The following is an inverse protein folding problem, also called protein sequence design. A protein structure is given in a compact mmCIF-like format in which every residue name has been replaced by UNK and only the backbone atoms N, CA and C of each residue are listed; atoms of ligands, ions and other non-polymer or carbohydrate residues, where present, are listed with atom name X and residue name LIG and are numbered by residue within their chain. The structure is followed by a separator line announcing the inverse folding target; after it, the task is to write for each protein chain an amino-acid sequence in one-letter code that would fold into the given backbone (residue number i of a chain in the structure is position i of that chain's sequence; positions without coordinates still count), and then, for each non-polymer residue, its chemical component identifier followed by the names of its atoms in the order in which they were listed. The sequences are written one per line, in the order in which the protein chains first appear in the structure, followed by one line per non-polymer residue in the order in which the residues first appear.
data_IF_544138405290
#
_entry.id   IF_544138405290
#
_cell.length_a   1.000
_cell.length_b   1.000
_cell.length_c   1.000
_cell.angle_alpha   90.00
_cell.angle_beta   90.00
_cell.angle_gamma   90.00
#
_symmetry.space_group_name_H-M   'P 1'
#
loop_
_entity.id
_entity.type
_entity.pdbx_description
1 polymer ?
#
# COMPACT_ATOMS: atom_id res chain seq x y z
N UNK A 1 -9.00 -10.90 12.46
CA UNK A 1 -8.86 -12.13 11.92
C UNK A 1 -10.14 -13.75 12.60
N UNK A 2 -10.74 -13.36 13.33
CA UNK A 2 -11.50 -14.09 14.19
C UNK A 2 -12.39 -14.46 13.25
N UNK A 3 -12.81 -12.90 13.09
CA UNK A 3 -14.42 -12.56 12.19
C UNK A 3 -14.20 -13.43 10.64
N UNK A 4 -13.17 -13.01 10.08
CA UNK A 4 -12.57 -13.62 8.92
C UNK A 4 -12.68 -14.73 8.73
N UNK A 5 -11.98 -15.49 9.90
CA UNK A 5 -11.79 -17.21 9.77
C UNK A 5 -12.70 -17.57 10.30
N UNK A 6 -13.18 -17.57 11.04
CA UNK A 6 -14.41 -18.54 12.08
C UNK A 6 -15.82 -17.67 12.11
N UNK A 7 -15.62 -16.51 11.66
CA UNK A 7 -17.26 -15.99 12.13
C UNK A 7 -17.25 -14.89 13.21
N UNK A 8 -16.33 -15.24 14.38
CA UNK A 8 -16.24 -15.00 15.93
C UNK A 8 -15.16 -14.16 16.07
N UNK A 9 -15.63 -12.61 16.43
CA UNK A 9 -14.49 -11.48 16.82
C UNK A 9 -14.22 -12.02 18.36
N UNK A 10 -14.92 -13.09 19.17
CA UNK A 10 -14.20 -13.79 20.47
C UNK A 10 -13.12 -14.13 20.36
N UNK A 11 -13.04 -15.10 19.22
CA UNK A 11 -11.68 -15.37 18.97
C UNK A 11 -10.08 -14.79 18.89
N UNK A 12 -9.98 -13.37 19.10
CA UNK A 12 -9.07 -12.52 19.03
C UNK A 12 -7.68 -13.06 19.48
N UNK A 13 -7.82 -13.12 21.09
CA UNK A 13 -7.19 -14.05 22.24
C UNK A 13 -6.44 -15.64 21.25
N UNK A 14 -6.91 -16.08 21.13
CA UNK A 14 -6.63 -17.29 19.86
C UNK A 14 -5.87 -16.80 19.01
N UNK A 15 -5.73 -16.03 18.08
CA UNK A 15 -5.46 -15.39 16.71
C UNK A 15 -3.90 -14.88 17.00
N UNK A 16 -4.33 -14.20 18.50
CA UNK A 16 -2.86 -12.88 19.03
C UNK A 16 -2.09 -13.93 19.84
N UNK A 17 -2.12 -15.10 20.06
CA UNK A 17 -1.69 -16.47 20.88
C UNK A 17 -0.75 -17.13 19.63
N UNK A 18 -1.93 -17.41 19.00
CA UNK A 18 -0.65 -17.83 17.56
C UNK A 18 0.15 -17.09 16.81
N UNK A 19 0.27 -15.52 16.86
CA UNK A 19 0.96 -14.73 16.19
C UNK A 19 1.87 -14.30 16.85
N UNK A 20 2.05 -13.97 18.15
CA UNK A 20 3.26 -14.09 18.87
C UNK A 20 3.89 -15.34 19.34
N UNK A 21 3.28 -16.51 19.24
CA UNK A 21 4.21 -17.42 19.29
C UNK A 21 4.82 -17.60 18.05
N UNK A 22 4.34 -17.50 16.81
CA UNK A 22 5.14 -17.46 15.49
C UNK A 22 6.53 -16.47 15.18
N UNK A 23 6.01 -15.28 16.02
CA UNK A 23 7.05 -14.37 16.15
C UNK A 23 8.07 -15.02 17.34
N UNK A 24 7.99 -15.42 18.11
CA UNK A 24 8.85 -15.89 19.28
C UNK A 24 9.82 -16.89 18.34
N UNK A 25 9.04 -17.94 17.85
CA UNK A 25 9.72 -18.50 16.41
C UNK A 25 10.87 -18.47 15.54
N UNK A 26 10.47 -17.28 15.34
CA UNK A 26 10.99 -16.51 14.06
C UNK A 26 11.54 -15.70 14.26
N UNK A 27 12.06 -14.84 15.76
CA UNK A 27 12.67 -13.91 16.44
C UNK A 27 13.74 -13.11 15.34
N UNK A 28 14.92 -13.97 14.30
CA UNK A 28 15.82 -13.21 13.59
C UNK A 28 14.77 -12.42 12.73
N UNK A 29 13.56 -13.17 12.58
CA UNK A 29 13.19 -12.12 11.16
C UNK A 29 12.25 -11.30 11.60
N UNK A 30 11.71 -11.30 12.89
CA UNK A 30 11.06 -10.03 13.33
C UNK A 30 11.42 -9.04 14.34
N UNK A 31 12.39 -9.40 14.94
CA UNK A 31 13.18 -8.55 16.07
C UNK A 31 13.76 -7.53 15.76
N UNK A 32 14.55 -7.63 14.25
CA UNK A 32 15.04 -6.15 13.49
C UNK A 32 13.81 -5.29 13.41
N UNK A 33 12.89 -5.44 13.34
CA UNK A 33 11.13 -4.61 13.19
C UNK A 33 10.72 -3.83 14.77
N UNK A 34 11.25 -4.36 15.99
CA UNK A 34 10.97 -4.09 17.22
C UNK A 34 11.66 -2.96 17.29
N UNK A 35 11.00 -1.87 18.08
CA UNK A 35 11.84 -0.85 18.96
C UNK A 35 13.36 -0.80 18.89
N UNK A 36 13.97 -0.48 18.59
CA UNK A 36 15.21 -0.88 19.43
C UNK A 36 15.62 -0.64 21.17
N UNK A 37 14.09 0.03 21.59
CA UNK A 37 14.26 0.72 23.11
C UNK A 37 13.28 -0.60 23.60
N UNK A 38 12.68 -1.28 23.19
CA UNK A 38 12.07 -2.26 23.27
C UNK A 38 12.29 -3.47 23.75
N UNK A 39 13.11 -4.08 24.46
CA UNK A 39 13.73 -5.80 24.30
C UNK A 39 12.44 -6.94 23.84
N UNK A 40 12.77 -7.75 22.82
CA UNK A 40 12.41 -8.57 22.46
C UNK A 40 10.87 -9.40 22.90
N UNK A 41 11.76 -9.65 24.06
CA UNK A 41 10.64 -10.66 24.91
C UNK A 41 9.97 -9.66 25.50
N UNK A 42 10.05 -8.65 25.79
CA UNK A 42 8.80 -7.28 27.04
C UNK A 42 7.88 -7.06 25.66
N UNK A 43 8.74 -7.38 24.15
CA UNK A 43 7.52 -6.88 23.18
C UNK A 43 6.46 -7.57 23.09
N UNK A 44 7.11 -9.01 23.20
CA UNK A 44 6.01 -10.16 23.23
C UNK A 44 5.13 -10.64 24.35
N UNK A 45 5.75 -9.86 25.20
CA UNK A 45 4.59 -10.52 26.61
C UNK A 45 3.82 -8.72 26.68
N UNK A 46 4.04 -8.36 26.15
CA UNK A 46 3.28 -6.94 25.42
C UNK A 46 2.03 -7.50 24.37
N UNK A 47 2.57 -7.95 24.04
CA UNK A 47 1.75 -8.44 22.41
C UNK A 47 0.42 -9.34 23.23
N UNK A 48 1.25 -10.21 24.36
CA UNK A 48 -0.38 -10.95 24.31
C UNK A 48 -1.07 -10.44 25.47
N UNK A 49 -0.96 -9.25 25.78
CA UNK A 49 -2.22 -8.65 27.15
C UNK A 49 -3.18 -8.23 25.90
N UNK A 50 -4.49 -8.61 26.32
CA UNK A 50 -6.21 -8.12 25.66
C UNK A 50 -5.68 -6.43 25.95
N UNK A 51 -5.94 -5.96 24.74
CA UNK A 51 -6.22 -4.86 24.40
C UNK A 51 -4.75 -4.15 23.90
N UNK A 52 -4.15 -5.27 23.61
CA UNK A 52 -2.98 -4.19 22.94
C UNK A 52 -3.00 -4.78 21.48
N UNK A 53 -2.49 -3.28 21.33
CA UNK A 53 -2.40 -2.99 19.55
C UNK A 53 -1.52 -3.86 18.64
N UNK A 54 -2.10 -4.34 17.74
CA UNK A 54 -1.24 -5.24 16.56
C UNK A 54 -1.19 -3.92 15.65
N UNK A 55 0.30 -4.01 15.22
CA UNK A 55 0.94 -3.53 13.71
C UNK A 55 0.90 -4.05 12.13
N UNK A 56 1.78 -3.58 11.34
CA UNK A 56 2.23 -4.17 10.10
C UNK A 56 2.67 -5.54 10.50
N UNK A 57 3.61 -5.26 11.49
CA UNK A 57 4.32 -6.83 11.70
C UNK A 57 3.32 -8.12 12.38
N UNK A 58 2.73 -7.95 12.71
CA UNK A 58 1.69 -8.85 13.55
C UNK A 58 1.07 -8.98 12.69
N UNK A 59 0.30 -8.50 11.33
CA UNK A 59 -0.60 -8.59 9.78
C UNK A 59 0.35 -9.48 9.49
N UNK A 60 1.63 -9.13 9.40
CA UNK A 60 2.02 -10.28 8.36
C UNK A 60 2.49 -11.90 9.11
N UNK A 61 3.02 -11.60 10.29
CA UNK A 61 3.28 -13.02 10.94
C UNK A 61 1.62 -13.49 11.08
N UNK A 62 0.46 -12.96 10.99
CA UNK A 62 -0.85 -13.24 11.24
C UNK A 62 -0.96 -13.77 9.54
N UNK A 63 -0.86 -13.28 8.76
CA UNK A 63 -1.14 -13.88 7.06
C UNK A 63 -0.70 -15.32 7.15
N UNK A 64 1.05 -15.35 7.81
CA UNK A 64 1.89 -16.63 7.34
C UNK A 64 1.69 -17.52 8.47
N UNK A 65 1.17 -17.50 9.50
CA UNK A 65 0.44 -18.42 10.60
C UNK A 65 -0.85 -18.99 10.10
N UNK A 66 -1.78 -17.85 9.44
CA UNK A 66 -3.31 -18.54 8.85
C UNK A 66 -2.79 -18.87 7.38
N UNK A 67 -2.08 -18.91 6.94
CA UNK A 67 -1.92 -19.23 5.36
C UNK A 67 -2.78 -18.65 4.55
N UNK A 68 -3.23 -17.50 4.92
CA UNK A 68 -4.19 -16.32 4.02
C UNK A 68 -3.24 -14.95 3.72
N UNK A 69 -3.26 -14.40 2.34
CA UNK A 69 -2.99 -13.36 1.92
C UNK A 69 -4.15 -12.36 2.91
N UNK A 70 -4.09 -10.99 3.03
CA UNK A 70 -4.47 -10.17 3.63
C UNK A 70 -4.70 -8.56 2.39
N UNK A 71 -5.70 -8.72 2.55
CA UNK A 71 -6.35 -6.81 1.84
C UNK A 71 -6.59 -5.52 2.80
N UNK A 72 -6.35 -4.71 2.87
CA UNK A 72 -6.32 -3.37 3.79
C UNK A 72 -6.99 -2.65 3.03
N UNK A 73 -8.59 -2.14 3.13
CA UNK A 73 -8.78 -1.47 2.41
C UNK A 73 -8.99 0.24 3.14
N UNK A 74 -8.86 1.38 2.69
CA UNK A 74 -8.68 2.86 3.68
C UNK A 74 -9.27 3.72 2.93
N UNK A 75 -10.08 4.62 3.36
CA UNK A 75 -11.00 5.76 2.80
C UNK A 75 -10.42 6.61 1.91
N UNK A 76 -11.00 6.79 0.22
CA UNK A 76 -9.79 7.32 -0.57
C UNK A 76 -8.33 7.73 -0.59
N UNK A 77 -8.17 6.26 -0.19
CA UNK A 77 -6.62 5.73 -0.48
C UNK A 77 -6.34 4.24 -1.39
N UNK A 78 -5.12 3.96 -1.85
CA UNK A 78 -4.96 2.75 -2.50
C UNK A 78 -5.52 1.78 -1.43
N UNK A 79 -5.41 0.34 -2.14
CA UNK A 79 -5.41 -0.90 -1.15
C UNK A 79 -4.28 -1.47 -0.57
N UNK A 80 -4.11 -1.59 0.32
CA UNK A 80 -2.48 -2.16 0.95
C UNK A 80 -2.80 -4.10 0.41
N UNK A 81 -1.77 -4.87 0.24
CA UNK A 81 -1.61 -6.15 0.11
C UNK A 81 -0.44 -6.57 1.06
N UNK A 82 -0.82 -7.71 2.10
CA UNK A 82 -0.05 -8.83 2.44
C UNK A 82 0.08 -9.99 1.27
N UNK A 83 1.25 -10.01 0.58
CA UNK A 83 1.02 -11.37 -1.01
C UNK A 83 2.41 -12.40 0.01
N UNK A 84 1.95 -13.32 0.72
CA UNK A 84 2.58 -14.57 1.35
C UNK A 84 2.52 -15.80 0.18
N UNK A 85 0.96 -15.50 -0.55
CA UNK A 85 0.50 -16.86 -0.98
C UNK A 85 0.12 -16.67 -2.75
N UNK A 86 0.55 -17.49 -3.44
CA UNK A 86 0.04 -17.25 -4.87
C UNK A 86 -0.74 -18.45 -5.30
N UNK A 87 -1.07 -18.58 -6.99
CA UNK A 87 -2.35 -19.58 -6.91
C UNK A 87 -3.38 -19.72 -6.54
N UNK A 88 -3.88 -20.86 -5.92
CA UNK A 88 -5.00 -21.16 -5.64
C UNK A 88 -5.25 -20.96 -4.16
N UNK A 89 -4.16 -20.54 -3.66
CA UNK A 89 -3.98 -20.25 -2.02
C UNK A 89 -4.30 -18.66 -1.59
N UNK A 90 -3.90 -17.80 -3.00
CA UNK A 90 -3.84 -16.41 -3.28
C UNK A 90 -5.29 -16.13 -3.49
N UNK A 91 -6.32 -16.66 -3.25
CA UNK A 91 -8.15 -16.54 -3.73
C UNK A 91 -8.63 -16.63 -1.96
N UNK A 92 -8.10 -16.82 -1.45
CA UNK A 92 -8.41 -16.86 0.02
C UNK A 92 -7.80 -15.76 1.20
N UNK A 93 -8.17 -14.69 0.55
CA UNK A 93 -7.65 -13.30 1.43
C UNK A 93 -8.73 -12.96 2.42
N UNK A 94 -7.69 -12.71 3.60
CA UNK A 94 -8.62 -11.80 4.67
C UNK A 94 -8.84 -10.13 4.48
N UNK A 95 -10.28 -9.83 4.36
CA UNK A 95 -10.42 -8.32 4.30
C UNK A 95 -10.42 -7.61 5.55
N UNK A 96 -9.42 -6.32 5.53
CA UNK A 96 -9.45 -5.53 6.45
C UNK A 96 -9.86 -4.31 6.23
N UNK A 97 -10.67 -3.34 7.05
CA UNK A 97 -10.51 -2.13 6.82
C UNK A 97 -10.28 -0.94 8.18
N UNK A 98 -9.28 -0.40 7.56
CA UNK A 98 -8.21 0.46 8.66
C UNK A 98 -8.86 2.08 8.64
N UNK A 99 -8.75 2.33 9.85
CA UNK A 99 -9.62 4.01 9.76
C UNK A 99 -8.85 4.47 11.26
N UNK A 100 -9.01 5.81 10.93
CA UNK A 100 -8.36 6.43 11.89
C UNK A 100 -7.23 6.54 12.84
N UNK A 101 -6.11 5.70 12.51
CA UNK A 101 -4.93 5.14 12.82
C UNK A 101 -5.01 4.09 14.14
N UNK A 102 -6.29 3.61 14.43
CA UNK A 102 -6.39 3.10 15.59
C UNK A 102 -7.28 1.68 15.60
N UNK A 103 -7.54 1.09 14.72
CA UNK A 103 -8.37 0.11 14.58
C UNK A 103 -8.63 -1.02 13.29
N UNK A 104 -8.00 -2.01 13.31
CA UNK A 104 -8.60 -3.08 12.12
C UNK A 104 -10.29 -3.68 12.07
N UNK A 105 -11.38 -3.30 11.16
CA UNK A 105 -12.27 -3.82 11.22
C UNK A 105 -12.54 -5.39 10.11
N UNK A 106 -12.82 -6.10 10.29
CA UNK A 106 -13.54 -7.24 9.21
C UNK A 106 -14.35 -6.38 8.39
N UNK A 107 -13.82 -6.79 7.02
CA UNK A 107 -15.04 -6.26 5.77
C UNK A 107 -15.65 -7.78 5.13
N UNK A 108 -16.99 -7.63 5.53
CA UNK A 108 -17.66 -8.63 4.58
C UNK A 108 -18.37 -8.48 3.37
N UNK A 109 -18.91 -9.17 2.44
CA UNK A 109 -19.64 -9.01 1.50
C UNK A 109 -21.04 -8.93 2.12
N UNK A 110 -21.65 -8.09 1.57
CA UNK A 110 -23.20 -7.77 1.93
C UNK A 110 -24.12 -8.53 1.96
N UNK A 111 -24.11 -9.60 1.32
CA UNK A 111 -24.32 -10.87 0.69
C UNK A 111 -23.88 -11.64 2.03
N UNK A 112 -22.90 -11.92 3.00
CA UNK A 112 -22.20 -12.82 3.56
C UNK A 112 -23.41 -12.60 4.87
N UNK A 113 -23.99 -14.38 5.44
CA UNK A 113 -24.88 -14.54 6.21
C UNK A 113 -24.37 -14.02 7.72
N UNK A 114 -23.41 -14.05 7.80
CA UNK A 114 -22.38 -13.96 8.84
C UNK A 114 -22.92 -14.94 9.90
N UNK A 115 -22.26 -16.40 9.30
CA UNK A 115 -22.34 -17.15 9.46
C UNK A 115 -21.10 -17.83 9.66
N UNK A 116 -20.08 -18.40 10.38
CA UNK A 116 -18.98 -18.96 10.13
C UNK A 116 -18.20 -17.59 9.65
N UNK A 117 -16.63 -18.38 8.56
CA UNK A 117 -15.89 -17.97 7.94
C UNK A 117 -16.40 -16.91 6.72
N UNK A 118 -15.83 -15.61 6.77
CA UNK A 118 -16.31 -15.00 5.41
C UNK A 118 -16.10 -15.41 4.08
N UNK A 119 -17.45 -14.98 3.41
CA UNK A 119 -17.24 -15.63 2.44
C UNK A 119 -16.35 -14.63 0.96
N UNK A 120 -15.57 -15.74 0.28
CA UNK A 120 -14.04 -15.19 -0.59
C UNK A 120 -14.82 -13.82 -1.19
N UNK A 121 -14.38 -12.96 -1.07
CA UNK A 121 -14.09 -11.10 -1.81
C UNK A 121 -13.41 -11.57 -3.32
N UNK A 122 -14.29 -11.45 -4.22
CA UNK A 122 -13.63 -11.49 -5.40
C UNK A 122 -13.03 -10.16 -5.96
N UNK A 123 -12.14 -9.63 -6.28
CA UNK A 123 -11.87 -7.75 -6.64
C UNK A 123 -11.62 -7.84 -8.11
N UNK A 124 -12.09 -7.97 -8.97
CA UNK A 124 -12.05 -8.09 -10.60
C UNK A 124 -10.66 -6.95 -10.96
N UNK A 125 -10.07 -6.22 -10.52
CA UNK A 125 -9.15 -5.52 -10.81
C UNK A 125 -7.76 -5.80 -10.89
N UNK A 126 -7.75 -6.60 -9.43
CA UNK A 126 -6.50 -7.18 -8.88
C UNK A 126 -5.87 -8.63 -9.36
N UNK A 127 -6.49 -9.00 -10.04
CA UNK A 127 -5.82 -10.41 -10.91
C UNK A 127 -4.79 -10.17 -11.90
N UNK A 128 -3.90 -9.02 -11.28
CA UNK A 128 -2.59 -8.55 -12.24
C UNK A 128 -1.56 -8.41 -11.24
N UNK A 129 -2.15 -7.84 -10.20
CA UNK A 129 -1.20 -7.56 -9.26
C UNK A 129 -0.42 -8.51 -8.27
N UNK A 130 -0.79 -9.97 -8.53
CA UNK A 130 -0.41 -11.40 -8.16
C UNK A 130 0.84 -11.59 -8.21
N UNK A 131 1.35 -11.08 -9.61
CA UNK A 131 2.09 -11.41 -10.28
C UNK A 131 3.59 -10.31 -9.95
N UNK A 132 3.54 -9.24 -10.13
CA UNK A 132 4.02 -8.07 -9.53
C UNK A 132 5.40 -8.02 -8.23
N UNK A 133 5.03 -8.67 -7.25
CA UNK A 133 5.86 -8.43 -5.82
C UNK A 133 7.01 -9.45 -6.16
N UNK A 134 7.75 -10.54 -7.07
CA UNK A 134 8.66 -11.24 -6.47
C UNK A 134 9.66 -11.01 -7.29
N UNK A 135 10.37 -9.77 -7.18
CA UNK A 135 11.67 -9.02 -7.50
C UNK A 135 12.40 -8.10 -7.02
N UNK A 136 12.63 -8.39 -5.68
CA UNK A 136 13.60 -7.57 -5.07
C UNK A 136 14.31 -7.98 -3.72
N UNK A 137 14.78 -9.07 -4.26
CA UNK A 137 16.40 -9.58 -3.68
C UNK A 137 16.74 -10.98 -4.22
N UNK A 138 18.03 -10.14 -5.45
CA UNK A 138 19.36 -11.65 -4.36
C UNK A 138 20.07 -10.98 -6.21
N UNK A 139 20.84 -10.06 -5.53
CA UNK A 139 22.04 -9.70 -6.31
C UNK A 139 23.38 -11.01 -5.85
N UNK A 140 23.81 -11.31 -7.08
CA UNK A 140 24.80 -12.03 -7.39
C UNK A 140 25.35 -12.28 -8.83
N UNK A 141 26.38 -11.77 -9.39
CA UNK A 141 27.24 -11.81 -10.44
C UNK A 141 27.06 -13.91 -10.77
N UNK A 142 27.54 -13.89 -12.29
CA UNK A 142 28.57 -13.52 -12.86
C UNK A 142 28.63 -13.86 -14.83
N UNK A 143 28.66 -12.88 -15.37
CA UNK A 143 29.10 -13.19 -17.04
C UNK A 143 28.82 -13.52 -18.06
N UNK A 144 28.49 -13.45 -19.12
CA UNK A 144 29.31 -13.11 -20.64
C UNK A 144 27.99 -14.62 -21.34
N UNK A 145 27.07 -13.88 -22.23
CA UNK A 145 28.48 -13.59 -23.80
C UNK A 145 26.79 -12.82 -24.78
N UNK A 146 27.82 -12.10 -25.66
CA UNK A 146 27.27 -11.80 -26.78
C UNK A 146 25.80 -11.62 -27.28
N UNK A 147 25.67 -11.07 -28.24
CA UNK A 147 25.42 -10.40 -29.23
C UNK A 147 23.95 -9.83 -29.83
N UNK A 148 24.28 -8.61 -30.67
CA UNK A 148 23.70 -7.87 -31.47
C UNK A 148 21.76 -6.92 -30.93
N UNK A 149 21.91 -5.59 -30.76
CA UNK A 149 21.20 -4.43 -31.55
C UNK A 149 19.10 -5.31 -31.70
N UNK A 150 18.58 -5.32 -30.62
CA UNK A 150 16.96 -4.38 -31.00
C UNK A 150 17.13 -3.63 -29.77
N UNK A 151 16.91 -2.24 -29.84
CA UNK A 151 15.68 -1.77 -29.90
C UNK A 151 14.58 -2.06 -29.00
N UNK A 152 14.49 -1.74 -28.09
CA UNK A 152 13.32 -1.95 -27.08
C UNK A 152 12.13 -2.68 -27.69
N UNK A 153 11.46 -3.74 -27.34
CA UNK A 153 10.27 -4.30 -27.84
C UNK A 153 9.52 -3.42 -27.92
N UNK A 154 8.63 -3.76 -29.04
CA UNK A 154 7.71 -2.32 -30.02
C UNK A 154 6.54 -2.67 -29.17
N UNK A 155 6.59 -3.44 -28.17
CA UNK A 155 5.27 -2.62 -27.58
C UNK A 155 5.44 -1.85 -26.02
N UNK A 156 6.71 -2.24 -25.91
CA UNK A 156 6.81 -0.68 -24.92
C UNK A 156 7.31 0.33 -24.89
N UNK A 157 7.42 0.51 -26.66
CA UNK A 157 7.75 1.92 -27.80
C UNK A 157 6.40 2.09 -27.66
N UNK A 158 5.37 1.55 -28.03
CA UNK A 158 3.73 1.68 -28.39
C UNK A 158 3.27 2.35 -26.99
N UNK A 159 3.54 1.86 -25.77
CA UNK A 159 2.61 1.95 -24.48
C UNK A 159 3.26 3.28 -24.21
N UNK A 160 4.55 3.82 -24.34
CA UNK A 160 5.56 4.66 -23.94
C UNK A 160 4.79 6.11 -25.07
N UNK A 161 4.74 5.99 -26.28
CA UNK A 161 3.71 6.33 -27.41
C UNK A 161 2.46 7.08 -27.02
N UNK A 162 1.85 6.14 -26.48
CA UNK A 162 0.27 6.08 -26.31
C UNK A 162 0.20 7.17 -25.08
N UNK A 163 1.02 6.71 -24.18
CA UNK A 163 0.96 7.25 -23.01
C UNK A 163 1.55 9.13 -22.74
N UNK A 164 2.33 9.33 -23.71
CA UNK A 164 2.97 10.70 -23.91
C UNK A 164 2.36 11.18 -24.85
N UNK A 165 1.74 11.03 -25.68
CA UNK A 165 1.48 11.38 -27.10
C UNK A 165 2.25 11.57 -27.96
N UNK A 166 3.53 10.96 -27.80
CA UNK A 166 5.20 11.41 -29.06
C UNK A 166 5.23 10.56 -30.13
N UNK A 167 4.98 10.78 -31.09
CA UNK A 167 5.11 10.00 -32.22
C UNK A 167 6.73 9.95 -32.48
N UNK A 168 7.15 10.52 -32.12
CA UNK A 168 9.10 9.73 -32.47
C UNK A 168 9.83 9.09 -31.61
N UNK A 169 9.99 7.90 -32.49
CA UNK A 169 9.68 6.42 -32.05
C UNK A 169 11.67 6.69 -31.40
N UNK A 170 12.90 7.67 -31.93
CA UNK A 170 13.83 7.18 -31.72
C UNK A 170 13.77 8.14 -30.39
N UNK A 171 12.98 8.97 -30.11
CA UNK A 171 13.35 9.60 -28.70
C UNK A 171 12.58 9.29 -27.42
N UNK A 172 11.27 8.29 -27.90
CA UNK A 172 10.92 6.99 -26.90
C UNK A 172 11.95 5.63 -26.47
N UNK A 173 12.80 5.47 -27.99
CA UNK A 173 13.60 4.47 -27.46
C UNK A 173 14.95 4.81 -26.73
N UNK A 174 15.15 5.87 -26.61
CA UNK A 174 16.46 6.68 -26.18
C UNK A 174 15.72 6.89 -24.53
N UNK A 175 14.76 7.09 -23.99
CA UNK A 175 14.17 7.41 -23.04
C UNK A 175 13.70 6.29 -22.42
N UNK A 176 13.45 5.14 -22.68
CA UNK A 176 13.48 3.94 -22.28
C UNK A 176 14.71 3.40 -22.00
N UNK A 177 15.61 3.89 -23.10
CA UNK A 177 16.95 3.28 -22.37
C UNK A 177 17.87 3.87 -21.51
N UNK A 178 17.45 5.21 -21.21
CA UNK A 178 18.06 5.92 -19.75
C UNK A 178 17.25 5.23 -18.58
N UNK A 179 15.78 4.93 -18.83
CA UNK A 179 14.99 4.22 -17.39
C UNK A 179 15.35 2.67 -17.79
N UNK A 180 16.09 2.32 -18.07
CA UNK A 180 16.47 0.74 -17.86
C UNK A 180 15.32 -0.15 -18.36
N UNK A 181 14.23 0.06 -19.30
CA UNK A 181 13.07 -0.28 -20.05
C UNK A 181 12.17 0.42 -19.25
N UNK A 182 12.22 0.71 -17.93
CA UNK A 182 10.39 1.24 -17.39
C UNK A 182 9.45 1.85 -18.30
N UNK A 183 8.59 1.69 -18.44
CA UNK A 183 7.58 2.13 -19.42
C UNK A 183 6.93 3.22 -18.46
N UNK A 184 6.61 2.72 -17.14
CA UNK A 184 5.97 4.04 -16.55
C UNK A 184 7.04 5.36 -16.09
N UNK A 185 7.92 4.72 -15.76
CA UNK A 185 9.29 5.86 -15.61
C UNK A 185 9.34 7.01 -16.58
N UNK A 186 9.37 6.09 -17.71
CA UNK A 186 9.48 6.99 -19.31
C UNK A 186 8.51 7.91 -19.77
N UNK A 187 6.78 7.17 -19.44
CA UNK A 187 6.01 8.07 -19.96
C UNK A 187 5.95 9.04 -18.73
N UNK A 188 6.42 9.21 -17.64
CA UNK A 188 6.33 10.44 -16.46
C UNK A 188 7.48 11.21 -16.97
N UNK A 189 8.82 10.57 -17.14
CA UNK A 189 10.14 12.03 -17.78
C UNK A 189 9.51 12.79 -18.91
N UNK A 190 9.09 12.06 -19.73
CA UNK A 190 8.54 12.67 -21.08
C UNK A 190 7.58 13.55 -20.89
N UNK A 191 6.60 13.30 -20.31
CA UNK A 191 5.52 14.05 -20.02
C UNK A 191 5.81 15.71 -19.10
N UNK A 192 6.82 15.01 -18.26
CA UNK A 192 7.62 16.67 -17.64
C UNK A 192 8.43 17.19 -18.30
N UNK A 193 8.78 16.60 -19.29
CA UNK A 193 10.28 17.13 -20.14
C UNK A 193 9.25 17.58 -20.98
N UNK A 194 7.78 17.76 -21.76
CA UNK A 194 7.03 18.28 -22.98
C UNK A 194 6.57 19.54 -22.02
N UNK A 195 6.26 19.60 -20.21
CA UNK A 195 5.92 20.55 -19.63
C UNK A 195 6.77 21.81 -19.58
N UNK A 196 8.36 21.11 -19.50
CA UNK A 196 9.35 22.18 -18.94
C UNK A 196 9.46 23.12 -20.36
N UNK A 197 9.10 22.61 -21.46
CA UNK A 197 9.39 23.34 -22.92
C UNK A 197 7.79 24.00 -23.13
N UNK A 198 7.13 24.00 -22.29
CA UNK A 198 5.76 25.36 -22.19
C UNK A 198 5.81 26.18 -21.35
N UNK A 199 6.92 26.40 -20.66
CA UNK A 199 7.08 27.25 -19.51
C UNK A 199 8.10 28.60 -20.16
N UNK A 200 7.91 29.27 -21.52
CA UNK A 200 8.37 30.57 -21.33
C UNK A 200 7.18 31.52 -22.16
N UNK A 201 6.03 31.10 -22.33
CA UNK A 201 5.09 32.21 -22.40
C UNK A 201 3.64 31.92 -21.92
N UNK A 202 3.56 32.82 -20.82
CA UNK A 202 2.14 33.23 -20.39
C UNK A 202 2.33 33.71 -19.11
N UNK A 203 2.62 35.07 -19.45
CA UNK A 203 2.29 36.14 -18.27
C UNK A 203 0.94 36.75 -17.63
N UNK A 204 0.87 35.60 -16.62
CA UNK A 204 0.02 35.61 -15.84
C UNK A 204 -0.15 36.65 -14.74
N UNK A 205 -0.51 37.93 -14.45
CA UNK A 205 -0.98 39.10 -14.02
C UNK A 205 -1.62 38.97 -12.55
N UNK A 206 -0.82 38.56 -11.40
CA UNK A 206 -1.14 38.79 -10.20
C UNK A 206 -2.25 40.31 -10.08
N UNK A 207 -3.49 39.92 -10.08
CA UNK A 207 -4.00 41.09 -9.33
C UNK A 207 -4.62 40.76 -8.08
N UNK A 208 -4.17 41.83 -7.12
CA UNK A 208 -4.31 41.73 -5.84
C UNK A 208 -5.28 42.59 -5.26
N UNK A 209 -6.24 42.03 -5.19
CA UNK A 209 -7.31 42.61 -4.57
C UNK A 209 -7.77 43.13 -2.62
N UNK A 210 -7.16 43.62 -2.02
CA UNK A 210 -7.39 43.77 -0.20
C UNK A 210 -7.36 45.25 -0.82
N UNK A 211 -8.43 45.65 0.05
CA UNK A 211 -9.33 47.10 0.93
C UNK A 211 -10.30 46.43 1.08
N UNK A 212 -10.83 46.29 2.87
CA UNK A 212 -10.39 47.11 3.51
C UNK A 212 -11.52 47.61 4.43
N UNK A 213 -11.87 47.02 5.77
CA UNK A 213 -12.39 48.28 6.75
C UNK A 213 -13.87 48.02 6.66
N UNK A 214 -14.65 47.63 7.71
CA UNK A 214 -15.52 48.52 8.63
C UNK A 214 -16.13 47.70 9.79
N UNK A 215 -16.05 48.38 11.46
CA UNK A 215 -15.90 48.13 12.67
C UNK A 215 -17.27 47.63 13.25
N UNK A 216 -16.92 46.96 14.54
CA UNK A 216 -17.73 47.05 15.58
C UNK A 216 -19.14 46.57 15.92
N UNK A 217 -19.56 45.51 16.68
CA UNK A 217 -19.69 45.71 17.86
C UNK A 217 -20.14 44.39 18.48
N UNK A 218 -19.25 44.64 20.05
CA UNK A 218 -18.92 44.30 21.26
C UNK A 218 -20.93 44.08 21.81
N UNK A 219 -21.11 42.78 22.18
CA UNK A 219 -21.77 42.69 23.33
C UNK A 219 -21.50 42.14 24.98
N UNK A 220 -21.33 42.55 25.99
CA UNK A 220 -20.70 41.53 26.90
C UNK A 220 -21.38 41.29 27.43
N UNK A 221 -21.45 39.89 28.71
CA UNK A 221 -22.31 39.14 29.23
C UNK A 221 -23.23 40.52 30.57
N UNK A 222 -24.64 39.64 30.60
CA UNK A 222 -24.12 39.50 32.62
C UNK A 222 -24.29 37.96 33.25
N UNK A 223 -23.32 37.12 33.98
CA UNK A 223 -23.17 37.32 35.05
C UNK A 223 -24.21 36.54 35.90
N UNK A 224 -23.70 35.84 36.72
CA UNK A 224 -24.05 35.29 38.24
C UNK A 224 -24.85 34.31 37.98
N UNK A 225 -24.92 32.91 38.66
CA UNK A 225 -25.14 33.19 40.12
C UNK A 225 -24.95 31.69 40.60
N UNK A 226 -23.92 31.25 41.42
CA UNK A 226 -24.08 30.06 42.66
C UNK A 226 -23.55 28.78 42.58
#
# INVERSE_FOLDING_TARGET
MGDQLEGDEGQHIKYREMVVHYIVEHREEFEPFIEDEVPFDDYCDSMMKDGTWAGNMELQAGSLVTGRNICIHMLNSPRWYINNFSGREASNMVHLSYHHGEHYNSVRLTEDPCQGPAMPVVIKTDSNVASTSNNAQTKAKDSKKSSNRSAYDDTSVKMVMAGTGCSNVAAVQHVLGEMDGDVDSAIEYMIAERHAAAYDDTSVKLVMAGTGCSSVAAVEHPSDLQ
#
